data_IF_481908662282
#
_entry.id   IF_481908662282
#
_cell.length_a   1.000
_cell.length_b   1.000
_cell.length_c   1.000
_cell.angle_alpha   90.00
_cell.angle_beta   90.00
_cell.angle_gamma   90.00
#
_symmetry.space_group_name_H-M   'P 1'
#
loop_
_entity.id
_entity.type
_entity.pdbx_description
1 polymer ?
#
# COMPACT_ATOMS: atom_id res chain seq x y z
N UNK A 1 -0.37 3.61 -16.56
CA UNK A 1 -0.06 2.50 -17.39
C UNK A 1 0.98 1.91 -16.88
N UNK A 2 2.72 2.21 -16.91
CA UNK A 2 3.41 1.40 -16.43
C UNK A 2 3.30 0.55 -15.18
N UNK A 3 2.87 1.18 -13.75
CA UNK A 3 2.40 0.52 -12.89
C UNK A 3 1.33 -0.85 -13.04
N UNK A 4 0.27 -0.16 -14.06
CA UNK A 4 -0.20 -1.82 -14.74
C UNK A 4 0.30 -2.65 -15.19
N UNK A 5 0.84 -2.50 -16.08
CA UNK A 5 1.94 -3.48 -16.81
C UNK A 5 2.79 -4.48 -15.99
N UNK A 6 3.66 -3.21 -15.49
CA UNK A 6 4.11 -4.33 -14.15
C UNK A 6 3.69 -5.18 -13.36
N UNK A 7 2.49 -4.65 -12.92
CA UNK A 7 1.38 -5.27 -11.67
C UNK A 7 0.39 -6.33 -12.44
N UNK A 8 0.92 -6.56 -13.93
CA UNK A 8 0.01 -7.45 -14.64
C UNK A 8 0.60 -8.89 -15.11
N UNK A 9 2.09 -8.89 -14.26
CA UNK A 9 2.79 -9.99 -15.10
C UNK A 9 2.56 -9.92 -16.19
N UNK A 10 2.33 -9.64 -17.15
CA UNK A 10 1.80 -10.05 -18.58
C UNK A 10 3.48 -9.74 -19.44
N UNK A 11 4.11 -11.32 -19.70
CA UNK A 11 5.86 -11.41 -20.29
C UNK A 11 5.47 -10.16 -21.93
N UNK A 12 4.36 -10.61 -22.59
CA UNK A 12 4.00 -9.41 -23.58
C UNK A 12 4.04 -8.40 -23.75
N UNK A 13 3.57 -7.68 -22.34
CA UNK A 13 3.97 -6.47 -22.34
C UNK A 13 4.54 -5.82 -21.57
N UNK A 14 5.02 -5.93 -20.81
CA UNK A 14 6.76 -6.43 -20.22
C UNK A 14 7.61 -6.33 -21.31
N UNK A 15 7.71 -7.19 -21.98
CA UNK A 15 8.64 -7.03 -22.80
C UNK A 15 8.17 -6.01 -23.83
N UNK A 16 7.25 -5.61 -24.47
CA UNK A 16 6.52 -4.48 -24.93
C UNK A 16 7.53 -3.35 -24.73
N UNK A 17 6.98 -3.40 -23.43
CA UNK A 17 7.97 -1.85 -22.75
C UNK A 17 9.05 -1.83 -21.66
N UNK A 18 9.80 -3.03 -22.14
CA UNK A 18 11.63 -2.90 -21.35
C UNK A 18 12.21 -1.83 -21.64
N UNK A 19 12.62 -1.12 -22.89
CA UNK A 19 12.95 0.06 -22.90
C UNK A 19 12.71 1.16 -22.15
N UNK A 20 11.55 1.62 -22.59
CA UNK A 20 10.94 2.45 -21.39
C UNK A 20 11.26 2.35 -19.77
N UNK A 21 11.05 1.27 -19.59
CA UNK A 21 11.12 0.97 -17.84
C UNK A 21 12.53 1.45 -17.66
N UNK A 22 13.58 0.33 -18.65
CA UNK A 22 15.12 0.54 -18.24
C UNK A 22 15.19 2.19 -18.28
N UNK A 23 14.87 2.64 -19.20
CA UNK A 23 15.28 4.27 -18.97
C UNK A 23 14.45 4.95 -17.87
N UNK A 24 13.68 4.83 -17.31
CA UNK A 24 12.86 4.85 -16.41
C UNK A 24 13.65 4.98 -14.77
N UNK A 25 14.02 3.27 -14.76
CA UNK A 25 14.98 2.94 -13.93
C UNK A 25 16.43 3.59 -13.72
N UNK A 26 16.80 3.75 -14.54
CA UNK A 26 18.21 4.72 -14.87
C UNK A 26 18.44 5.76 -14.45
N UNK A 27 17.04 5.85 -14.66
CA UNK A 27 16.82 8.09 -14.19
C UNK A 27 16.71 8.03 -12.65
N UNK A 28 16.49 6.86 -11.93
CA UNK A 28 16.07 6.53 -10.39
C UNK A 28 17.71 6.92 -9.45
N UNK A 29 18.46 7.32 -10.27
CA UNK A 29 20.09 7.51 -9.79
C UNK A 29 19.95 8.74 -8.67
N UNK A 30 19.37 9.43 -8.37
CA UNK A 30 19.22 10.86 -7.59
C UNK A 30 20.24 9.83 -6.18
N UNK A 31 21.31 11.06 -5.99
CA UNK A 31 21.74 10.26 -4.94
C UNK A 31 20.47 11.03 -3.42
N UNK A 32 20.70 10.75 -2.65
CA UNK A 32 19.68 11.64 -1.52
C UNK A 32 20.98 12.65 -0.62
N UNK A 33 20.67 14.06 -0.94
CA UNK A 33 21.26 15.19 -0.17
C UNK A 33 21.86 14.25 0.08
N UNK A 34 23.84 14.74 0.40
CA UNK A 34 24.18 14.17 1.66
C UNK A 34 24.02 15.23 3.07
N UNK A 35 23.26 15.15 3.57
CA UNK A 35 23.15 15.57 5.14
C UNK A 35 23.46 14.58 5.97
N UNK A 36 24.54 15.00 6.67
CA UNK A 36 25.43 14.73 7.59
C UNK A 36 25.10 13.40 8.30
N UNK A 37 25.04 12.27 8.68
CA UNK A 37 24.88 11.22 9.87
C UNK A 37 23.75 10.10 9.72
N UNK A 38 22.03 11.13 9.00
CA UNK A 38 21.13 9.81 8.77
C UNK A 38 21.35 8.58 8.24
N UNK A 39 22.04 7.70 8.55
CA UNK A 39 21.43 6.34 8.51
C UNK A 39 20.79 5.96 8.04
N UNK A 40 19.37 6.77 7.99
CA UNK A 40 18.10 5.99 8.11
C UNK A 40 16.93 7.08 7.37
N UNK A 41 16.09 6.69 6.56
CA UNK A 41 14.92 7.42 6.06
C UNK A 41 13.40 7.05 6.31
N UNK A 42 12.52 7.86 6.49
CA UNK A 42 11.40 7.11 6.83
C UNK A 42 10.66 7.93 5.97
N UNK A 43 9.71 6.77 5.12
CA UNK A 43 8.81 7.55 4.31
C UNK A 43 7.09 6.81 3.96
N UNK A 44 6.49 7.32 3.57
CA UNK A 44 5.45 7.16 3.92
C UNK A 44 4.28 6.87 2.29
N UNK A 45 3.47 6.10 2.75
CA UNK A 45 2.36 6.06 1.46
C UNK A 45 1.08 5.84 2.31
N UNK A 46 0.00 6.65 2.21
CA UNK A 46 -1.15 6.40 2.02
C UNK A 46 -2.33 5.78 0.88
N UNK A 47 -2.81 4.77 1.16
CA UNK A 47 -4.01 4.52 0.83
C UNK A 47 -5.27 4.05 1.02
N UNK A 48 -6.14 3.93 0.31
CA UNK A 48 -7.39 3.39 0.78
C UNK A 48 -7.15 1.42 0.37
N UNK A 49 -7.86 0.35 1.37
CA UNK A 49 -7.79 -1.16 1.22
C UNK A 49 -8.88 -1.31 1.40
N UNK A 50 -9.31 -2.70 0.38
CA UNK A 50 -10.75 -3.38 1.40
C UNK A 50 -10.05 -4.00 2.22
N UNK A 51 -11.16 -4.15 3.32
CA UNK A 51 -11.23 -5.08 4.42
C UNK A 51 -10.34 -6.50 4.63
N UNK A 52 -10.80 -6.95 3.08
CA UNK A 52 -10.36 -8.32 2.72
C UNK A 52 -8.60 -8.46 2.42
N UNK A 53 -8.21 -7.35 1.92
CA UNK A 53 -6.44 -7.20 2.06
C UNK A 53 -6.23 -6.84 3.29
N UNK A 54 -6.34 -6.13 3.92
CA UNK A 54 -6.26 -5.56 5.39
C UNK A 54 -5.85 -7.04 6.17
N UNK A 55 -6.75 -7.26 6.53
CA UNK A 55 -7.02 -8.85 6.97
C UNK A 55 -5.93 -10.25 6.30
N UNK A 56 -5.61 -9.92 5.26
CA UNK A 56 -4.67 -10.50 4.23
C UNK A 56 -3.21 -10.45 4.63
N UNK A 57 -3.06 -8.84 4.37
CA UNK A 57 -1.69 -8.55 5.23
C UNK A 57 -1.35 -8.44 6.73
N UNK A 58 -2.30 -8.35 7.45
CA UNK A 58 -2.53 -8.50 8.88
C UNK A 58 -1.78 -10.29 9.09
N UNK A 59 -1.88 -10.81 8.13
CA UNK A 59 -1.28 -12.82 7.94
C UNK A 59 -0.09 -12.59 7.55
N UNK A 60 0.56 -11.51 6.83
CA UNK A 60 1.75 -11.42 6.41
C UNK A 60 2.81 -10.74 7.48
N UNK A 61 2.63 -10.04 8.65
CA UNK A 61 3.52 -9.94 9.39
C UNK A 61 4.79 -10.81 9.42
N UNK A 62 5.67 -10.20 9.92
CA UNK A 62 6.88 -10.84 9.87
C UNK A 62 7.25 -11.75 8.20
N UNK A 63 6.48 -11.58 6.99
CA UNK A 63 6.64 -12.13 5.93
C UNK A 63 7.22 -10.84 5.35
N UNK A 64 8.14 -11.07 3.98
CA UNK A 64 8.66 -10.39 2.73
C UNK A 64 7.58 -9.67 1.84
N UNK A 65 7.47 -8.61 1.95
CA UNK A 65 6.17 -8.07 1.04
C UNK A 65 7.26 -7.73 -0.64
N UNK A 66 6.94 -7.84 -1.75
CA UNK A 66 7.60 -7.45 -2.75
C UNK A 66 6.51 -6.19 -3.53
N UNK A 67 6.80 -5.05 -3.81
CA UNK A 67 6.13 -4.51 -4.79
C UNK A 67 6.94 -4.31 -5.96
N UNK A 68 5.83 -5.21 -6.83
CA UNK A 68 6.16 -4.93 -8.36
C UNK A 68 6.23 -3.59 -9.10
N UNK A 69 5.31 -2.76 -8.74
CA UNK A 69 5.27 -1.38 -9.55
C UNK A 69 6.49 -0.56 -9.37
N UNK A 70 6.27 0.47 -9.92
CA UNK A 70 7.21 1.23 -8.99
C UNK A 70 6.34 2.20 -7.67
N UNK A 71 7.13 2.34 -6.69
CA UNK A 71 6.39 2.90 -5.70
C UNK A 71 6.21 4.72 -4.82
N UNK A 72 5.16 5.16 -5.10
CA UNK A 72 5.44 6.39 -4.71
C UNK A 72 5.39 6.69 -3.53
N UNK A 73 6.55 7.16 -3.15
CA UNK A 73 6.29 7.27 -1.50
C UNK A 73 6.43 9.28 -1.17
N UNK A 74 5.65 9.28 0.25
CA UNK A 74 6.37 11.03 0.45
C UNK A 74 6.92 10.89 1.74
N UNK A 75 7.90 11.85 2.09
CA UNK A 75 8.61 12.38 3.45
C UNK A 75 7.90 12.70 4.36
N UNK A 76 6.58 13.42 3.93
CA UNK A 76 5.49 13.65 4.48
C UNK A 76 4.61 13.51 4.91
N UNK A 77 4.42 12.70 5.95
CA UNK A 77 3.36 11.80 6.84
C UNK A 77 1.71 12.55 6.79
N UNK A 78 1.82 14.10 6.45
CA UNK A 78 0.20 14.48 6.72
C UNK A 78 -0.21 14.74 5.07
N UNK A 79 0.92 14.65 4.04
CA UNK A 79 0.63 14.51 2.52
C UNK A 79 -0.02 13.02 2.46
N UNK A 80 0.93 12.27 2.89
CA UNK A 80 0.55 10.59 2.49
C UNK A 80 -0.76 10.18 3.38
N UNK A 81 -1.14 10.69 4.03
CA UNK A 81 -2.46 11.01 5.37
C UNK A 81 -3.38 11.40 4.17
N UNK A 82 -3.45 12.55 3.26
CA UNK A 82 -4.61 12.66 2.37
C UNK A 82 -4.49 11.79 1.53
N UNK A 83 -3.69 10.94 0.97
CA UNK A 83 -3.87 9.87 0.18
C UNK A 83 -4.97 9.09 0.61
N UNK A 84 -4.56 8.68 1.74
CA UNK A 84 -5.52 7.55 2.79
C UNK A 84 -6.96 8.18 2.98
N UNK A 85 -7.55 9.27 2.34
CA UNK A 85 -8.91 9.80 2.57
C UNK A 85 -8.75 10.41 3.80
N UNK A 86 -7.96 11.08 4.54
CA UNK A 86 -8.15 11.41 5.85
C UNK A 86 -8.77 10.74 6.70
N UNK A 87 -8.65 9.33 6.63
CA UNK A 87 -9.31 8.67 7.51
C UNK A 87 -10.76 8.95 7.87
N UNK A 88 -11.07 9.29 6.35
CA UNK A 88 -12.45 9.24 6.28
C UNK A 88 -12.88 7.77 5.34
N UNK A 89 -14.11 7.25 5.59
CA UNK A 89 -14.46 5.62 4.60
C UNK A 89 -16.04 5.86 4.21
N UNK A 90 -15.71 6.19 2.69
CA UNK A 90 -17.06 7.11 2.00
C UNK A 90 -17.85 5.55 1.41
N UNK A 91 -17.22 4.15 1.77
CA UNK A 91 -17.31 3.15 1.80
C UNK A 91 -17.35 2.01 2.30
N UNK A 92 -18.30 1.49 3.08
CA UNK A 92 -17.72 0.23 4.11
C UNK A 92 -17.18 -0.60 3.83
N UNK A 93 -17.10 -1.15 2.53
CA UNK A 93 -15.84 -1.91 2.39
C UNK A 93 -14.08 -1.59 2.16
N UNK A 94 -14.31 -0.04 2.28
CA UNK A 94 -12.80 0.21 1.72
C UNK A 94 -12.48 0.87 3.50
N UNK A 95 -11.10 1.00 3.95
CA UNK A 95 -10.46 1.07 4.77
C UNK A 95 -9.65 2.15 4.44
N UNK A 96 -9.05 3.61 5.23
CA UNK A 96 -7.78 4.36 5.05
C UNK A 96 -6.93 3.46 5.98
N UNK A 97 -5.54 3.20 4.71
CA UNK A 97 -4.63 2.74 5.25
C UNK A 97 -3.28 3.75 5.03
N UNK A 98 -2.39 3.94 6.07
CA UNK A 98 -1.01 4.22 5.86
C UNK A 98 0.45 3.15 6.41
N UNK A 99 1.29 3.19 5.26
CA UNK A 99 2.31 2.27 5.40
C UNK A 99 3.43 3.25 6.04
N UNK A 100 4.32 2.78 6.79
CA UNK A 100 5.45 3.58 7.10
C UNK A 100 6.22 2.69 6.72
N UNK A 101 7.23 3.25 6.27
CA UNK A 101 8.64 2.73 5.64
C UNK A 101 9.81 3.23 5.96
N UNK A 102 10.46 2.31 6.56
CA UNK A 102 12.06 2.50 6.78
C UNK A 102 12.83 2.30 6.29
N UNK A 103 14.15 3.09 5.78
CA UNK A 103 15.22 2.89 4.84
C UNK A 103 16.18 2.97 5.74
N UNK A 104 17.26 1.97 5.56
CA UNK A 104 18.52 2.07 5.99
C UNK A 104 19.31 2.70 4.48
N UNK A 105 19.65 4.34 4.83
CA UNK A 105 20.26 4.57 3.59
C UNK A 105 21.51 4.65 3.57
N UNK A 106 21.85 4.00 4.36
CA UNK A 106 23.82 4.05 4.27
C UNK A 106 24.13 1.92 4.01
N UNK A 107 23.14 1.57 3.45
CA UNK A 107 23.66 0.75 2.87
C UNK A 107 22.97 0.55 1.22
N UNK A 108 23.65 -0.48 0.28
CA UNK A 108 22.77 -0.72 -1.22
C UNK A 108 21.41 -0.88 -0.77
N UNK A 109 20.91 -0.38 -1.57
CA UNK A 109 18.88 -0.78 -1.70
C UNK A 109 19.04 -0.90 -3.45
N UNK A 110 17.58 -0.92 -4.07
CA UNK A 110 17.40 -1.39 -5.06
C UNK A 110 17.36 0.77 -5.69
N UNK A 111 17.45 0.87 -6.61
CA UNK A 111 17.70 2.24 -6.97
C UNK A 111 16.09 2.81 -6.69
N UNK A 112 16.28 4.28 -6.37
CA UNK A 112 15.37 4.80 -5.79
C UNK A 112 15.46 6.23 -5.70
N UNK A 113 14.90 7.38 -6.19
CA UNK A 113 15.08 8.95 -6.43
C UNK A 113 14.41 10.15 -5.84
N UNK A 114 14.96 10.27 -5.16
CA UNK A 114 14.07 11.68 -4.70
C UNK A 114 13.43 12.82 -5.53
N UNK A 115 12.44 12.78 -5.55
CA UNK A 115 11.33 13.89 -6.40
C UNK A 115 11.49 15.33 -6.10
N UNK A 116 11.81 16.45 -5.25
CA UNK A 116 11.41 17.26 -4.78
C UNK A 116 10.81 18.55 -5.93
N UNK A 117 9.39 18.99 -5.53
CA UNK A 117 9.08 20.10 -6.26
C UNK A 117 8.55 21.15 -4.97
N UNK A 118 7.55 21.68 -5.07
CA UNK A 118 7.38 23.43 -4.32
C UNK A 118 6.40 23.07 -3.97
N UNK A 119 5.68 21.76 -3.95
CA UNK A 119 4.69 21.01 -3.11
C UNK A 119 5.04 20.11 -2.14
N UNK A 120 5.74 18.72 -2.49
CA UNK A 120 6.05 17.52 -1.58
C UNK A 120 7.28 17.29 -2.09
N UNK A 121 8.33 16.51 -0.86
CA UNK A 121 9.22 15.67 -1.30
C UNK A 121 8.56 14.21 -1.28
N UNK A 122 9.17 13.53 -2.63
CA UNK A 122 8.44 12.57 -2.74
C UNK A 122 9.93 10.91 -3.32
N UNK A 123 10.00 9.90 -2.80
CA UNK A 123 10.48 8.97 -2.98
C UNK A 123 10.06 7.97 -3.38
N UNK A 124 10.45 8.35 -4.73
CA UNK A 124 9.91 6.88 -5.83
C UNK A 124 11.29 6.00 -6.22
N UNK A 125 10.60 5.08 -5.08
CA UNK A 125 11.39 3.37 -5.87
C UNK A 125 11.03 2.74 -7.04
N UNK A 126 12.15 2.49 -7.28
CA UNK A 126 12.11 0.89 -8.30
C UNK A 126 11.23 -0.30 -8.33
N UNK A 127 10.31 -0.71 -9.76
CA UNK A 127 9.88 -1.63 -9.24
C UNK A 127 10.52 -3.15 -9.12
N UNK A 128 9.71 -3.75 -7.95
CA UNK A 128 10.37 -4.81 -7.09
C UNK A 128 11.07 -4.70 -6.28
N UNK A 129 10.95 -3.17 -5.19
CA UNK A 129 11.38 -2.91 -4.47
C UNK A 129 10.74 -4.08 -3.18
N UNK A 130 11.53 -4.57 -2.15
CA UNK A 130 11.49 -5.63 -0.82
C UNK A 130 11.34 -5.25 0.33
N UNK A 131 9.98 -5.01 1.20
CA UNK A 131 10.29 -4.40 2.39
C UNK A 131 9.59 -5.99 3.25
N UNK A 132 9.95 -5.95 4.68
CA UNK A 132 9.61 -6.80 5.58
C UNK A 132 8.45 -6.06 6.42
N UNK A 133 7.27 -7.01 6.75
CA UNK A 133 6.17 -6.29 7.24
C UNK A 133 6.23 -6.51 8.74
N UNK A 134 6.39 -5.35 9.62
CA UNK A 134 7.27 -5.48 10.65
C UNK A 134 5.61 -5.36 12.31
N UNK A 135 4.74 -4.62 11.87
CA UNK A 135 3.52 -4.61 12.40
C UNK A 135 2.55 -4.25 12.09
N UNK A 136 1.36 -4.06 12.55
CA UNK A 136 0.03 -3.03 12.27
C UNK A 136 -0.86 -3.01 13.58
N UNK A 137 -1.34 -2.29 13.40
CA UNK A 137 -2.17 -1.60 14.36
C UNK A 137 -3.23 -0.50 14.21
N UNK A 138 -4.25 -0.09 14.71
CA UNK A 138 -5.18 0.40 14.43
C UNK A 138 -5.09 1.72 15.02
N UNK A 139 -5.40 2.92 14.32
CA UNK A 139 -5.04 4.27 15.17
C UNK A 139 -5.90 5.02 15.50
N UNK A 140 -5.78 5.30 16.81
CA UNK A 140 -6.98 5.89 18.10
C UNK A 140 -8.20 7.29 17.23
N UNK A 141 -7.16 7.94 16.13
CA UNK A 141 -8.04 9.48 16.26
C UNK A 141 -8.92 9.26 15.59
N UNK A 142 -9.62 8.58 15.05
CA UNK A 142 -11.00 8.27 14.25
C UNK A 142 -11.18 6.78 14.44
N UNK A 143 -10.27 5.53 14.79
CA UNK A 143 -10.39 4.22 14.90
C UNK A 143 -11.15 3.47 13.35
N UNK A 144 -10.03 4.78 12.10
CA UNK A 144 -10.69 3.67 10.79
C UNK A 144 -9.14 3.75 10.17
N UNK A 145 -8.30 4.43 10.67
CA UNK A 145 -6.74 4.01 9.88
C UNK A 145 -6.53 3.19 10.45
N UNK A 146 -5.62 2.00 9.81
CA UNK A 146 -4.52 1.12 9.60
C UNK A 146 -3.32 1.29 9.47
N UNK A 147 -2.53 1.33 10.41
CA UNK A 147 -0.82 1.88 10.29
C UNK A 147 0.03 0.77 10.14
N UNK A 148 0.61 0.07 9.03
CA UNK A 148 1.42 -0.78 8.69
C UNK A 148 3.01 0.08 8.98
N UNK A 149 3.83 -1.01 9.64
CA UNK A 149 5.09 -0.51 9.94
C UNK A 149 5.84 -1.30 8.87
N UNK A 150 6.43 -1.22 7.71
CA UNK A 150 7.31 -1.55 7.32
C UNK A 150 9.34 -1.48 7.28
N UNK A 151 10.01 -2.40 6.90
CA UNK A 151 11.73 -2.26 6.46
C UNK A 151 11.75 -2.53 5.26
N UNK A 152 12.59 -1.58 3.96
CA UNK A 152 13.37 -1.80 2.99
C UNK A 152 13.89 -2.70 3.29
N UNK A 153 14.77 -3.99 2.58
CA UNK A 153 15.57 -4.82 2.45
C UNK A 153 16.15 -4.48 1.47
N UNK A 154 17.57 -4.68 2.07
CA UNK A 154 18.89 -4.08 1.20
C UNK A 154 19.27 -5.34 0.56
N UNK A 155 19.77 -4.91 -0.84
CA UNK A 155 20.08 -5.83 -1.79
C UNK A 155 21.02 -7.17 -1.56
N UNK A 156 22.04 -6.66 -0.75
CA UNK A 156 22.74 -7.42 0.16
C UNK A 156 22.38 -8.65 0.92
N UNK A 157 21.17 -8.07 1.16
CA UNK A 157 20.72 -8.68 3.00
C UNK A 157 19.02 -9.73 2.17
N UNK A 158 19.44 -9.46 0.57
CA UNK A 158 17.93 -10.22 0.84
C UNK A 158 17.69 -11.50 1.11
N UNK A 159 19.16 -12.27 0.42
CA UNK A 159 18.96 -13.99 1.02
C UNK A 159 18.73 -14.24 2.13
N UNK A 160 19.45 -13.18 2.92
CA UNK A 160 19.63 -13.87 4.24
C UNK A 160 18.29 -13.54 5.38
N UNK A 161 17.59 -12.55 4.63
CA UNK A 161 16.13 -11.83 5.41
C UNK A 161 14.94 -13.06 4.23
N UNK A 162 15.09 -13.69 3.40
CA UNK A 162 14.09 -14.83 3.10
C UNK A 162 14.67 -15.63 3.63
N UNK A 163 15.50 -16.41 4.15
CA UNK A 163 15.95 -17.03 4.99
C UNK A 163 15.56 -17.48 6.24
N UNK A 164 15.14 -15.82 6.64
CA UNK A 164 14.85 -15.45 7.88
C UNK A 164 13.31 -15.72 8.35
N UNK A 165 12.79 -15.06 6.94
CA UNK A 165 11.27 -14.64 7.12
C UNK A 165 10.66 -15.35 6.13
N UNK A 166 11.26 -16.34 5.04
CA UNK A 166 10.14 -16.90 5.04
C UNK A 166 9.71 -16.64 3.46
N UNK A 167 8.36 -17.02 2.62
CA UNK A 167 8.18 -17.04 1.55
C UNK A 167 8.40 -15.31 1.34
N UNK A 168 8.50 -15.14 -0.14
CA UNK A 168 7.92 -13.88 -0.56
C UNK A 168 6.62 -13.58 -1.23
N UNK A 169 5.94 -12.57 -0.61
CA UNK A 169 4.53 -12.21 -0.55
C UNK A 169 4.77 -11.33 -2.08
N UNK A 170 4.14 -11.92 -3.13
CA UNK A 170 3.96 -10.33 -3.92
C UNK A 170 2.56 -9.97 -3.74
N UNK A 171 2.88 -8.66 -3.17
CA UNK A 171 2.27 -7.38 -3.22
C UNK A 171 1.46 -7.66 -4.13
N UNK A 172 -0.25 -8.34 -4.47
CA UNK A 172 -0.99 -7.74 -5.37
C UNK A 172 -1.89 -6.37 -5.34
N UNK A 173 -1.89 -6.11 -3.80
CA UNK A 173 -2.42 -4.89 -3.25
C UNK A 173 -1.90 -3.30 -4.53
N UNK A 174 -3.13 -2.89 -4.97
CA UNK A 174 -3.63 -1.83 -5.49
C UNK A 174 -5.04 -2.01 -5.62
N UNK A 175 -5.80 -1.97 -4.42
CA UNK A 175 -6.98 -0.50 -5.02
C UNK A 175 -7.33 -1.09 -6.50
N UNK A 176 -8.46 -1.90 -6.17
CA UNK A 176 -9.42 -1.79 -7.61
C UNK A 176 -9.93 -0.53 -7.80
N UNK A 177 -9.64 0.56 -8.36
CA UNK A 177 -9.71 1.85 -8.65
C UNK A 177 -9.80 1.95 -9.82
N UNK A 178 -9.89 0.96 -11.16
CA UNK A 178 -10.51 1.34 -12.20
C UNK A 178 -12.19 0.44 -12.60
N UNK A 179 -12.54 1.71 -11.59
CA UNK A 179 -14.21 1.83 -11.63
C UNK A 179 -13.76 3.01 -12.67
N UNK A 180 -14.84 2.62 -13.97
CA UNK A 180 -14.65 4.13 -14.87
C UNK A 180 -15.49 5.39 -14.23
N UNK A 181 -14.19 6.13 -13.39
CA UNK A 181 -14.79 7.85 -13.54
C UNK A 181 -14.71 8.20 -14.85
N UNK A 182 -16.06 7.86 -15.84
CA UNK A 182 -15.23 7.85 -16.79
C UNK A 182 -16.52 7.89 -18.01
N UNK A 183 -17.96 7.74 -17.63
CA UNK A 183 -18.95 7.75 -18.84
C UNK A 183 -20.01 8.18 -18.36
N UNK A 184 -20.37 9.55 -18.33
CA UNK A 184 -21.99 10.11 -18.27
C UNK A 184 -22.38 9.09 -19.34
N UNK A 185 -23.66 8.18 -18.88
CA UNK A 185 -24.56 8.34 -20.15
C UNK A 185 -25.66 8.04 -19.21
N UNK A 186 -26.97 8.84 -18.89
CA UNK A 186 -27.95 8.15 -18.09
C UNK A 186 -28.61 7.03 -18.33
N UNK A 187 -29.55 6.70 -17.03
CA UNK A 187 -30.30 5.41 -17.44
C UNK A 187 -31.34 5.03 -18.27
N UNK A 188 -31.16 3.83 -19.25
CA UNK A 188 -32.33 3.16 -19.33
C UNK A 188 -33.21 2.43 -18.41
N UNK A 189 -34.42 2.76 -18.24
CA UNK A 189 -35.11 1.98 -17.35
C UNK A 189 -35.38 1.38 -18.18
N UNK A 190 -35.59 -0.53 -18.61
CA UNK A 190 -36.46 -1.00 -18.49
C UNK A 190 -36.42 -2.39 -18.10
N UNK A 191 -37.02 -2.57 -17.14
CA UNK A 191 -37.65 -4.32 -17.06
C UNK A 191 -36.95 -5.13 -16.83
N UNK A 192 -36.80 -5.37 -15.14
CA UNK A 192 -37.62 -7.03 -14.76
C UNK A 192 -37.60 -6.79 -13.13
N UNK A 193 -39.26 -6.54 -13.23
CA UNK A 193 -39.96 -6.91 -12.16
C UNK A 193 -39.66 -8.49 -11.24
N UNK A 194 -39.31 -8.69 -10.62
CA UNK A 194 -39.42 -9.76 -9.99
C UNK A 194 -39.55 -9.24 -8.23
N UNK A 195 -41.23 -9.52 -7.28
CA UNK A 195 -41.13 -9.03 -5.89
C UNK A 195 -39.62 -10.42 -5.45
N UNK A 196 -39.23 -9.93 -4.21
CA UNK A 196 -39.60 -10.72 -3.25
C UNK A 196 -39.53 -10.14 -1.86
N UNK A 197 -40.77 -9.95 -0.98
CA UNK A 197 -40.77 -9.57 0.04
C UNK A 197 -39.82 -10.00 1.64
N UNK A 198 -39.27 -9.10 2.35
CA UNK A 198 -38.64 -9.32 3.77
C UNK A 198 -38.27 -8.52 3.74
N UNK A 199 -38.78 -7.36 4.49
CA UNK A 199 -38.29 -6.46 5.44
C UNK A 199 -38.01 -7.09 6.65
N UNK A 200 -36.85 -7.52 7.17
CA UNK A 200 -36.67 -8.20 8.41
C UNK A 200 -35.17 -8.20 8.68
N UNK A 201 -34.78 -6.67 9.35
CA UNK A 201 -33.46 -6.70 10.39
C UNK A 201 -32.30 -7.01 10.28
N UNK A 202 -31.50 -6.45 9.09
CA UNK A 202 -29.86 -5.92 9.13
C UNK A 202 -29.62 -5.22 10.00
N UNK A 203 -30.30 -4.24 10.65
CA UNK A 203 -29.58 -3.23 11.73
C UNK A 203 -29.59 -3.55 12.69
N UNK A 204 -30.46 -4.18 13.12
CA UNK A 204 -30.47 -4.98 14.35
C UNK A 204 -29.13 -6.02 14.61
N UNK A 205 -28.40 -6.35 13.62
CA UNK A 205 -27.82 -7.63 13.65
C UNK A 205 -25.85 -6.58 14.02
N UNK A 206 -26.01 -6.02 12.79
CA UNK A 206 -24.49 -5.03 13.16
C UNK A 206 -24.36 -4.01 14.59
N UNK A 207 -25.94 -3.46 15.67
CA UNK A 207 -25.75 -2.75 16.27
C UNK A 207 -25.35 -3.52 17.87
N UNK A 208 -25.30 -5.11 17.65
CA UNK A 208 -24.98 -6.19 18.35
C UNK A 208 -24.06 -6.72 18.33
N UNK A 209 -22.92 -6.49 17.50
CA UNK A 209 -21.58 -6.87 17.47
C UNK A 209 -20.55 -5.51 17.87
N UNK A 210 -21.20 -4.57 18.12
CA UNK A 210 -20.15 -3.32 18.31
C UNK A 210 -20.38 -2.92 19.93
N UNK A 211 -20.47 -3.89 20.91
CA UNK A 211 -20.77 -3.56 22.02
C UNK A 211 -19.74 -4.38 22.65
N UNK A 212 -18.93 -5.12 21.89
CA UNK A 212 -18.26 -6.11 22.95
C UNK A 212 -17.33 -6.05 22.54
N UNK A 213 -15.39 -5.93 23.14
CA UNK A 213 -13.86 -5.78 22.78
C UNK A 213 -13.43 -4.23 22.56
N UNK A 214 -13.59 -3.48 23.16
CA UNK A 214 -12.44 -2.49 23.39
C UNK A 214 -11.12 -3.10 23.67
N UNK A 215 -10.45 -3.81 23.05
CA UNK A 215 -8.87 -4.23 22.97
C UNK A 215 -8.47 -3.64 21.76
N UNK A 216 -6.85 -2.88 22.44
CA UNK A 216 -5.90 -2.12 21.26
C UNK A 216 -5.36 -3.34 20.44
N UNK A 217 -5.69 -3.40 19.11
CA UNK A 217 -5.29 -4.79 18.52
C UNK A 217 -3.76 -4.37 18.16
N UNK A 218 -2.63 -4.57 18.74
CA UNK A 218 -1.50 -4.50 18.18
C UNK A 218 -0.67 -5.96 17.75
N UNK A 219 -0.58 -6.49 16.49
CA UNK A 219 -0.23 -6.95 16.10
C UNK A 219 1.26 -7.13 15.74
N UNK A 220 2.75 -7.45 15.91
CA UNK A 220 3.82 -7.74 15.93
C UNK A 220 4.48 -8.78 15.82
N UNK A 221 5.82 -8.54 15.29
CA UNK A 221 6.55 -10.11 15.60
C UNK A 221 6.80 -10.57 16.73
N UNK A 222 6.81 -11.61 17.31
CA UNK A 222 7.48 -12.35 18.11
C UNK A 222 8.65 -12.34 18.58
N UNK A 223 9.56 -11.82 19.22
CA UNK A 223 11.45 -11.99 19.41
C UNK A 223 11.57 -13.53 20.12
#
# INVERSE_FOLDING_TARGET
MLNYILRSQRSDLIYKYQRPIFYLIESLHRPLPSKDDSVSLTVFRGCQMTIFEVDELKTKIGEIIQNLPFLSTSVNRQIANTFAGNGFNENSYLVPVIMEIHLDTGQPMRPYALITNSAEEEVLFSPGIKFVLMSCRKLHNNGLLWHFKLNAIPVEQQKQIEHKYGKTFISSAELKWDVDFGRTSSPDFTRAERQVDGKQNVKSMIEKEFSDNEDEELFQIKA
#
